data_IF_085691473344
#
_entry.id   IF_085691473344
#
_cell.length_a   1.000
_cell.length_b   1.000
_cell.length_c   1.000
_cell.angle_alpha   90.00
_cell.angle_beta   90.00
_cell.angle_gamma   90.00
#
_symmetry.space_group_name_H-M   'P 1'
#
loop_
_entity.id
_entity.type
_entity.pdbx_description
1 polymer ?
#
# COMPACT_ATOMS: atom_id res chain seq x y z
N UNK A 1 22.54 -16.70 1.99
CA UNK A 1 20.56 -16.38 1.97
C UNK A 1 20.48 -15.00 2.82
N UNK A 2 20.39 -14.46 1.73
CA UNK A 2 20.11 -12.58 1.75
C UNK A 2 19.18 -12.66 2.86
N UNK A 3 19.55 -11.70 3.87
CA UNK A 3 18.87 -11.58 5.48
C UNK A 3 18.11 -10.42 3.97
N UNK A 4 16.72 -10.39 4.80
CA UNK A 4 15.69 -9.20 4.63
C UNK A 4 14.84 -8.74 5.89
N UNK A 5 15.27 -6.78 5.51
CA UNK A 5 14.97 -6.62 6.87
C UNK A 5 13.57 -5.88 6.36
N UNK A 6 12.44 -5.55 6.62
CA UNK A 6 10.93 -5.14 6.80
C UNK A 6 10.76 -3.44 7.57
N UNK A 7 10.67 -2.39 6.55
CA UNK A 7 10.41 -1.51 7.39
C UNK A 7 8.97 -0.82 7.23
N UNK A 8 8.92 -0.48 8.49
CA UNK A 8 7.17 0.13 8.40
C UNK A 8 7.50 1.82 8.45
N UNK A 9 7.22 2.14 6.95
CA UNK A 9 7.86 3.35 6.87
C UNK A 9 6.29 3.57 5.57
N UNK A 10 6.15 4.98 5.65
CA UNK A 10 5.62 5.53 4.85
C UNK A 10 5.92 5.27 2.75
N UNK A 11 5.23 4.88 2.14
CA UNK A 11 5.79 4.10 0.99
C UNK A 11 5.24 4.82 -0.47
N UNK A 12 5.68 5.05 -1.23
CA UNK A 12 5.50 5.79 -2.34
C UNK A 12 5.48 4.89 -3.53
N UNK A 13 4.70 4.25 -4.90
CA UNK A 13 4.46 3.29 -5.82
C UNK A 13 4.34 4.37 -6.67
N UNK A 14 4.77 4.05 -7.98
CA UNK A 14 5.27 5.11 -9.17
C UNK A 14 5.28 3.90 -10.04
N UNK A 15 5.09 4.13 -11.27
CA UNK A 15 5.22 3.14 -12.57
C UNK A 15 6.90 3.45 -13.17
N UNK A 16 6.83 2.38 -13.27
CA UNK A 16 8.70 1.91 -13.46
C UNK A 16 9.24 2.65 -14.41
N UNK A 17 7.72 3.29 -15.73
CA UNK A 17 8.48 3.83 -16.87
C UNK A 17 8.76 5.49 -16.48
N UNK A 18 8.09 5.93 -15.18
CA UNK A 18 8.51 7.35 -14.51
C UNK A 18 9.46 7.29 -14.14
N UNK A 19 9.90 5.99 -13.26
CA UNK A 19 11.17 6.12 -12.51
C UNK A 19 12.67 6.43 -13.57
N UNK A 20 13.30 7.66 -12.89
CA UNK A 20 14.22 8.00 -13.65
C UNK A 20 14.28 9.54 -14.04
N UNK A 21 12.72 9.71 -14.62
CA UNK A 21 12.62 10.78 -15.43
C UNK A 21 12.31 11.77 -14.53
N UNK A 22 11.97 11.18 -12.88
CA UNK A 22 11.65 12.52 -11.93
C UNK A 22 12.01 12.97 -10.84
N UNK A 23 12.87 13.49 -9.89
CA UNK A 23 13.34 13.66 -8.64
C UNK A 23 12.61 13.13 -8.01
N UNK A 24 12.87 11.66 -7.58
CA UNK A 24 12.19 10.83 -6.37
C UNK A 24 12.20 11.27 -5.11
N UNK A 25 13.51 12.46 -4.97
CA UNK A 25 13.48 12.78 -3.35
C UNK A 25 12.47 14.05 -3.00
N UNK A 26 12.36 15.09 -3.98
CA UNK A 26 11.12 16.26 -4.30
C UNK A 26 10.08 15.70 -4.24
N UNK A 27 9.49 14.54 -4.98
CA UNK A 27 7.97 13.83 -5.03
C UNK A 27 7.65 13.17 -3.77
N UNK A 28 8.93 12.28 -3.26
CA UNK A 28 8.20 11.92 -1.78
C UNK A 28 8.23 12.54 -1.15
N UNK A 29 9.11 14.04 -0.73
CA UNK A 29 8.81 14.64 0.54
C UNK A 29 7.63 15.52 0.07
N UNK A 30 7.09 15.62 -1.13
CA UNK A 30 5.79 16.62 -1.77
C UNK A 30 4.65 15.77 -0.98
N UNK A 31 4.69 14.48 -1.07
CA UNK A 31 3.76 13.57 -0.43
C UNK A 31 3.85 13.69 0.94
N UNK A 32 4.90 13.09 1.34
CA UNK A 32 5.35 12.95 3.16
C UNK A 32 6.12 14.03 3.55
N UNK A 33 5.59 14.47 4.56
CA UNK A 33 6.46 15.28 5.25
C UNK A 33 8.40 15.16 5.58
N UNK A 34 8.76 15.33 5.50
CA UNK A 34 10.59 15.98 5.35
C UNK A 34 10.68 15.26 7.28
N UNK A 35 11.21 14.56 8.10
CA UNK A 35 11.59 13.61 8.95
C UNK A 35 12.95 14.30 9.32
N UNK A 36 13.42 15.09 8.84
CA UNK A 36 15.06 15.61 9.18
C UNK A 36 15.85 14.62 8.17
N UNK A 37 16.86 13.51 9.33
CA UNK A 37 18.00 12.98 9.16
C UNK A 37 17.24 11.44 8.06
N UNK A 38 16.77 11.83 6.78
CA UNK A 38 16.30 11.04 5.87
C UNK A 38 16.92 10.21 4.95
N UNK A 39 17.20 9.29 4.39
CA UNK A 39 17.64 8.83 3.21
C UNK A 39 16.63 7.83 2.07
N UNK A 40 16.44 8.13 0.89
CA UNK A 40 14.99 8.37 -0.21
C UNK A 40 16.10 6.55 -0.38
N UNK A 41 15.29 5.59 -0.33
CA UNK A 41 15.72 4.61 -1.38
C UNK A 41 14.45 3.80 -1.99
N UNK A 42 14.71 3.33 -3.20
CA UNK A 42 13.91 2.39 -3.94
C UNK A 42 14.13 1.07 -4.24
N UNK A 43 12.93 0.43 -4.29
CA UNK A 43 12.64 -0.95 -4.12
C UNK A 43 11.70 -1.47 -5.97
N UNK A 44 12.46 -2.18 -6.74
CA UNK A 44 11.91 -2.73 -8.12
C UNK A 44 10.77 -3.80 -7.41
N UNK A 45 9.66 -3.74 -7.91
CA UNK A 45 8.62 -4.43 -7.91
C UNK A 45 8.63 -5.20 -9.40
N UNK A 46 8.96 -5.72 -10.25
CA UNK A 46 8.79 -6.66 -11.60
C UNK A 46 7.50 -6.58 -11.52
N UNK A 47 6.56 -7.38 -10.93
CA UNK A 47 5.46 -8.27 -10.65
C UNK A 47 4.49 -7.06 -11.16
N UNK A 48 4.81 -6.18 -10.26
CA UNK A 48 3.31 -4.90 -10.35
C UNK A 48 3.65 -4.01 -11.54
N UNK A 49 5.43 -3.88 -12.72
CA UNK A 49 5.74 -3.17 -13.09
C UNK A 49 5.74 -1.58 -12.44
N UNK A 50 6.41 -1.50 -11.53
CA UNK A 50 6.44 -0.64 -10.26
C UNK A 50 7.57 -0.59 -9.09
N UNK A 51 7.72 0.55 -9.24
CA UNK A 51 8.80 0.90 -7.96
C UNK A 51 8.40 1.63 -6.89
N UNK A 52 8.77 0.74 -5.81
CA UNK A 52 8.18 1.10 -4.37
C UNK A 52 9.33 2.35 -4.03
N UNK A 53 9.30 3.60 -3.22
CA UNK A 53 10.09 4.80 -2.64
C UNK A 53 9.81 4.72 -0.98
N UNK A 54 11.02 4.89 -0.70
CA UNK A 54 10.74 5.01 1.17
C UNK A 54 11.93 5.50 1.81
N UNK A 55 11.75 6.22 3.23
CA UNK A 55 12.67 6.51 3.55
C UNK A 55 13.25 5.79 4.92
N UNK A 56 14.71 5.85 4.78
CA UNK A 56 15.12 5.33 6.07
C UNK A 56 15.88 6.77 6.76
N UNK A 57 15.82 6.16 8.15
CA UNK A 57 16.31 7.56 8.83
C UNK A 57 18.01 6.52 8.97
N UNK A 58 18.61 8.27 8.54
CA UNK A 58 20.20 8.04 8.28
C UNK A 58 21.51 6.84 9.27
N UNK A 59 21.01 7.45 10.38
CA UNK A 59 22.15 6.62 11.21
C UNK A 59 21.38 5.24 11.77
N UNK A 60 20.33 5.17 11.15
CA UNK A 60 19.86 3.31 11.42
C UNK A 60 20.32 2.80 10.52
N UNK A 61 20.30 3.52 8.94
CA UNK A 61 21.06 2.60 7.90
C UNK A 61 22.28 2.43 7.67
N UNK A 62 23.34 3.56 8.64
CA UNK A 62 24.64 3.02 9.13
C UNK A 62 24.75 2.05 10.68
N UNK A 63 23.88 1.81 11.04
CA UNK A 63 23.96 0.97 12.36
C UNK A 63 23.75 -1.04 11.57
N UNK A 64 22.88 -0.36 10.26
CA UNK A 64 22.61 -2.18 9.71
C UNK A 64 23.49 -1.95 8.45
N UNK A 65 24.54 -1.37 7.89
CA UNK A 65 25.18 -1.21 6.90
C UNK A 65 26.57 -2.25 7.54
N UNK A 66 26.93 -1.38 8.70
CA UNK A 66 27.87 -1.84 9.56
C UNK A 66 28.06 -3.41 10.06
N UNK A 67 26.58 -3.82 10.22
CA UNK A 67 26.33 -4.75 11.06
C UNK A 67 25.98 -5.73 10.46
N UNK A 68 25.73 -5.75 8.86
CA UNK A 68 24.82 -6.60 8.16
C UNK A 68 25.68 -6.30 6.68
N UNK A 69 26.53 -7.26 6.37
CA UNK A 69 27.30 -6.99 4.54
C UNK A 69 26.45 -7.18 3.85
N UNK A 70 24.99 -8.00 3.74
CA UNK A 70 24.67 -8.22 2.76
C UNK A 70 22.59 -8.43 3.16
N UNK A 71 22.23 -7.18 3.52
CA UNK A 71 21.01 -7.04 4.04
C UNK A 71 19.87 -6.29 2.65
N UNK A 72 18.99 -6.91 2.51
CA UNK A 72 18.09 -6.15 1.57
C UNK A 72 17.13 -5.20 2.67
N UNK A 73 16.96 -4.03 2.14
CA UNK A 73 15.81 -3.23 2.83
C UNK A 73 14.49 -3.33 2.00
N UNK A 74 13.13 -3.15 2.58
CA UNK A 74 12.22 -3.55 1.79
C UNK A 74 10.98 -2.63 2.63
N UNK A 75 10.07 -1.85 1.59
CA UNK A 75 9.29 -1.14 3.03
C UNK A 75 7.96 -2.65 3.35
N UNK A 76 7.63 -2.62 3.98
CA UNK A 76 6.77 -3.82 4.43
C UNK A 76 5.13 -4.04 4.07
N UNK A 77 4.81 -2.89 3.10
CA UNK A 77 3.89 -3.53 1.98
C UNK A 77 4.34 -3.58 0.91
N UNK A 78 5.32 -3.86 0.68
CA UNK A 78 5.80 -4.65 -1.09
C UNK A 78 5.69 -5.98 -0.53
N UNK A 79 6.08 -6.68 0.63
CA UNK A 79 4.82 -8.17 0.72
C UNK A 79 3.82 -8.46 0.97
N UNK A 80 2.95 -7.28 0.97
CA UNK A 80 1.36 -7.15 1.11
C UNK A 80 0.85 -7.02 0.22
N UNK A 81 1.48 -6.28 -0.98
CA UNK A 81 1.08 -5.91 -2.08
C UNK A 81 1.55 -7.31 -2.76
N UNK A 82 2.67 -7.96 -2.68
CA UNK A 82 3.01 -8.89 -3.74
C UNK A 82 2.20 -10.13 -3.31
N UNK A 83 2.03 -10.39 -2.17
CA UNK A 83 0.98 -11.37 -1.86
C UNK A 83 -0.35 -11.37 -2.33
N UNK A 84 -1.30 -9.85 -2.00
CA UNK A 84 -1.93 -9.73 -2.94
C UNK A 84 -2.22 -9.42 -4.14
N UNK A 85 -1.32 -8.84 -4.98
CA UNK A 85 -1.11 -8.98 -6.10
C UNK A 85 -1.36 -10.17 -6.79
N UNK A 86 -0.19 -11.76 -6.43
CA UNK A 86 -1.04 -13.01 -6.84
C UNK A 86 -2.53 -13.37 -6.49
N UNK A 87 -2.81 -12.91 -5.85
CA UNK A 87 -4.21 -13.39 -5.48
C UNK A 87 -5.17 -12.51 -6.22
N UNK A 88 -5.25 -11.21 -6.55
CA UNK A 88 -5.88 -10.37 -7.80
C UNK A 88 -6.33 -11.27 -9.49
N UNK A 89 -5.32 -12.13 -9.56
CA UNK A 89 -5.46 -12.86 -10.82
C UNK A 89 -6.67 -13.52 -11.04
N UNK A 90 -7.51 -13.43 -9.81
CA UNK A 90 -8.83 -14.56 -9.82
C UNK A 90 -10.28 -13.64 -10.14
N UNK A 91 -10.16 -14.15 -11.27
CA UNK A 91 -11.42 -13.53 -12.16
C UNK A 91 -11.62 -11.96 -12.64
N UNK A 92 -12.60 -11.65 -13.29
CA UNK A 92 -12.42 -10.48 -14.22
C UNK A 92 -13.44 -9.25 -13.44
N UNK A 93 -13.08 -9.48 -12.47
CA UNK A 93 -13.25 -8.11 -11.26
C UNK A 93 -12.50 -7.28 -10.91
N UNK A 94 -12.79 -6.11 -10.86
CA UNK A 94 -12.21 -5.22 -10.58
C UNK A 94 -11.59 -5.30 -8.78
N UNK A 95 -11.06 -5.07 -7.85
CA UNK A 95 -10.59 -5.46 -6.57
C UNK A 95 -9.48 -4.31 -6.08
N UNK A 96 -10.57 -3.31 -4.98
CA UNK A 96 -10.02 -2.82 -4.21
C UNK A 96 -9.30 -3.26 -2.90
N UNK A 97 -8.34 -3.42 -2.31
CA UNK A 97 -8.05 -3.75 -1.01
C UNK A 97 -7.74 -3.09 -0.11
N UNK A 98 -8.16 -2.83 0.88
CA UNK A 98 -7.82 -1.87 2.05
C UNK A 98 -7.14 -2.55 3.03
N UNK A 99 -5.48 -2.26 3.59
CA UNK A 99 -5.07 -3.23 4.13
C UNK A 99 -4.59 -2.45 5.86
N UNK A 100 -5.22 -2.75 6.96
CA UNK A 100 -5.37 -2.08 8.23
C UNK A 100 -3.58 -2.34 9.25
N UNK A 101 -3.33 -1.08 9.33
CA UNK A 101 -2.03 -1.54 10.32
C UNK A 101 -1.93 0.04 10.98
N UNK A 102 -2.02 -0.38 12.34
CA UNK A 102 -0.93 1.00 13.27
C UNK A 102 -2.08 2.26 12.83
N UNK A 103 -3.51 2.49 12.75
CA UNK A 103 -4.11 3.54 12.64
C UNK A 103 -4.18 4.28 11.35
N UNK A 104 -3.63 3.15 10.42
CA UNK A 104 -3.70 3.31 9.01
C UNK A 104 -4.05 2.34 7.95
N UNK A 105 -4.65 2.98 7.06
CA UNK A 105 -5.20 2.00 5.97
C UNK A 105 -4.85 2.42 4.67
N UNK A 106 -3.99 1.38 4.23
CA UNK A 106 -3.07 1.51 2.92
C UNK A 106 -3.93 0.84 1.68
N UNK A 107 -4.84 1.46 0.59
CA UNK A 107 -5.71 1.54 -0.30
C UNK A 107 -5.02 1.37 -1.42
N UNK A 108 -5.38 -0.05 -2.02
CA UNK A 108 -4.72 -0.12 -3.32
C UNK A 108 -5.42 -0.67 -4.08
N UNK A 109 -5.24 -1.09 -6.08
CA UNK A 109 -5.69 -1.81 -6.58
C UNK A 109 -4.94 -2.47 -7.55
N UNK A 110 -5.23 -3.68 -8.39
CA UNK A 110 -4.55 -3.76 -9.64
C UNK A 110 -5.50 -4.37 -10.70
N UNK A 111 -4.85 -4.14 -11.78
CA UNK A 111 -5.97 -4.32 -12.89
C UNK A 111 -5.35 -4.89 -13.73
N UNK A 112 -5.23 -5.68 -14.92
CA UNK A 112 -4.78 -6.51 -15.73
C UNK A 112 -3.38 -6.54 -15.67
N UNK A 113 -3.07 -7.34 -14.56
CA UNK A 113 -1.32 -7.68 -13.83
C UNK A 113 -0.68 -6.23 -13.61
N UNK A 114 -0.95 -4.55 -13.25
CA UNK A 114 -0.55 -3.93 -13.17
C UNK A 114 -1.25 -3.18 -11.87
N UNK A 115 -0.50 -2.40 -10.93
CA UNK A 115 -0.91 -1.32 -10.13
C UNK A 115 -1.24 0.10 -10.67
N UNK A 116 -2.34 0.01 -10.24
CA UNK A 116 -3.64 1.24 -10.43
C UNK A 116 -3.56 2.43 -9.52
N UNK A 117 -3.89 1.80 -8.41
CA UNK A 117 -4.08 2.61 -7.42
C UNK A 117 -2.95 2.42 -6.32
N UNK A 118 -2.52 3.09 -5.20
CA UNK A 118 -2.43 3.17 -4.04
C UNK A 118 -2.09 4.63 -3.00
N UNK A 119 -3.27 4.42 -2.15
CA UNK A 119 -2.73 5.82 -1.02
C UNK A 119 -2.95 5.30 0.27
N UNK A 120 -2.79 6.28 1.08
CA UNK A 120 -2.13 5.95 3.04
C UNK A 120 -3.20 7.03 3.46
N UNK A 121 -3.93 6.73 4.40
CA UNK A 121 -4.73 7.15 5.06
C UNK A 121 -4.98 7.00 6.35
N UNK A 122 -4.84 8.14 7.46
CA UNK A 122 -4.83 7.97 8.69
C UNK A 122 -6.15 7.57 8.94
N UNK A 123 -6.24 6.76 9.50
CA UNK A 123 -7.81 6.53 10.27
C UNK A 123 -8.28 6.39 11.55
N UNK A 124 -8.53 7.23 12.16
CA UNK A 124 -9.03 7.46 13.68
C UNK A 124 -10.38 7.13 14.29
N UNK A 125 -11.52 7.04 13.43
CA UNK A 125 -12.36 5.73 13.36
C UNK A 125 -12.94 5.11 12.39
N UNK A 126 -14.27 4.04 12.78
CA UNK A 126 -14.84 3.84 11.99
C UNK A 126 -15.14 4.39 10.58
N UNK A 127 -16.16 5.48 11.03
CA UNK A 127 -16.66 6.25 10.12
C UNK A 127 -15.31 7.07 8.76
N UNK A 128 -14.41 7.12 9.39
CA UNK A 128 -13.20 7.98 8.45
C UNK A 128 -13.01 6.43 7.55
N UNK A 129 -12.72 5.43 8.24
CA UNK A 129 -12.61 4.02 7.00
C UNK A 129 -13.50 4.09 5.69
N UNK A 130 -14.63 4.01 6.47
CA UNK A 130 -15.74 4.18 5.52
C UNK A 130 -15.87 4.97 4.51
N UNK A 131 -15.52 6.33 5.04
CA UNK A 131 -15.65 7.58 4.66
C UNK A 131 -14.93 7.35 3.02
N UNK A 132 -13.18 7.56 3.35
CA UNK A 132 -12.73 7.05 2.43
C UNK A 132 -12.67 6.02 2.19
N UNK A 133 -13.35 5.26 2.34
CA UNK A 133 -12.93 3.48 0.75
C UNK A 133 -14.08 4.07 -0.21
N UNK A 134 -15.66 4.54 0.51
CA UNK A 134 -16.51 4.69 -0.50
C UNK A 134 -16.08 6.01 -1.44
N UNK A 135 -15.89 6.82 -0.94
CA UNK A 135 -14.89 8.03 -1.60
C UNK A 135 -13.75 7.81 -2.59
N UNK A 136 -13.17 6.69 -2.33
CA UNK A 136 -11.80 5.93 -3.73
C UNK A 136 -13.12 5.34 -4.53
N UNK A 137 -13.81 4.65 -4.17
CA UNK A 137 -14.55 3.58 -4.95
C UNK A 137 -15.13 4.48 -5.77
N UNK A 138 -15.91 5.76 -5.51
CA UNK A 138 -16.39 6.24 -6.33
C UNK A 138 -15.15 7.23 -7.33
N UNK A 139 -13.95 7.99 -6.91
CA UNK A 139 -13.11 8.21 -7.78
C UNK A 139 -12.43 7.54 -8.55
N UNK A 140 -11.95 5.71 -8.93
CA UNK A 140 -11.83 5.40 -9.13
C UNK A 140 -12.80 4.62 -9.95
N UNK A 141 -14.20 5.03 -10.62
CA UNK A 141 -15.25 4.41 -10.81
C UNK A 141 -15.76 3.13 -10.55
N UNK A 142 -15.21 2.37 -9.93
CA UNK A 142 -15.53 1.07 -9.29
C UNK A 142 -17.24 0.90 -9.38
N UNK A 143 -17.76 -0.83 -9.81
CA UNK A 143 -18.90 -0.59 -10.17
C UNK A 143 -19.62 -1.21 -8.71
N UNK A 144 -20.99 -0.60 -7.97
CA UNK A 144 -21.07 -1.10 -6.44
C UNK A 144 -21.98 -2.37 -6.80
N UNK A 145 -22.03 -3.32 -7.67
CA UNK A 145 -22.81 -4.53 -8.13
C UNK A 145 -22.05 -5.65 -8.79
N UNK A 146 -20.89 -4.89 -8.90
CA UNK A 146 -19.76 -5.95 -9.59
C UNK A 146 -18.62 -6.05 -8.90
N UNK A 147 -17.92 -5.17 -8.52
CA UNK A 147 -16.27 -5.39 -8.50
C UNK A 147 -16.65 -5.30 -6.74
N UNK A 148 -15.12 -5.66 -6.29
CA UNK A 148 -15.30 -6.52 -5.25
C UNK A 148 -14.03 -5.59 -4.33
N UNK A 149 -14.45 -5.56 -2.84
CA UNK A 149 -13.76 -4.54 -1.61
C UNK A 149 -13.20 -5.95 -0.85
N UNK A 150 -11.94 -5.83 -0.65
CA UNK A 150 -11.08 -6.24 0.54
C UNK A 150 -10.97 -5.85 1.62
N UNK A 151 -11.11 -6.07 2.73
CA UNK A 151 -10.53 -5.80 3.96
C UNK A 151 -9.51 -6.46 4.34
N UNK A 152 -8.31 -6.10 5.06
CA UNK A 152 -7.19 -6.95 5.34
C UNK A 152 -6.26 -6.69 6.41
N UNK A 153 -5.92 -7.20 7.33
CA UNK A 153 -4.68 -6.85 8.48
C UNK A 153 -6.35 -6.65 9.39
N UNK A 154 -5.95 -5.98 11.13
CA UNK A 154 -6.06 -5.30 12.09
C UNK A 154 -6.96 -4.87 11.84
N UNK A 155 -8.03 -5.32 12.05
CA UNK A 155 -9.01 -4.38 11.67
C UNK A 155 -10.04 -3.99 13.41
N UNK A 156 -9.99 -3.19 14.28
CA UNK A 156 -10.43 -3.02 15.22
C UNK A 156 -11.79 -3.27 15.12
N UNK A 157 -12.52 -2.39 14.33
CA UNK A 157 -13.73 -2.81 14.24
C UNK A 157 -14.66 -3.25 13.20
N UNK A 158 -13.85 -4.20 12.81
CA UNK A 158 -14.37 -5.06 11.33
C UNK A 158 -15.73 -5.47 11.27
N UNK A 159 -16.76 -6.10 11.85
CA UNK A 159 -17.90 -6.07 12.20
C UNK A 159 -18.52 -5.04 11.54
N UNK A 160 -18.72 -4.17 12.48
CA UNK A 160 -19.26 -2.36 11.86
C UNK A 160 -18.94 -2.36 10.38
N UNK A 161 -17.74 -1.91 10.26
CA UNK A 161 -17.32 -2.04 8.76
C UNK A 161 -17.82 -2.49 7.90
N UNK A 162 -17.37 -4.01 7.84
CA UNK A 162 -18.15 -4.82 6.81
C UNK A 162 -19.50 -4.42 6.80
N UNK A 163 -20.41 -4.50 7.73
CA UNK A 163 -21.74 -4.44 7.95
C UNK A 163 -22.14 -3.09 6.66
N UNK A 164 -21.38 -1.97 6.82
CA UNK A 164 -21.65 -0.84 6.47
C UNK A 164 -21.50 -0.44 5.03
N UNK A 165 -20.34 -1.07 5.43
CA UNK A 165 -19.74 -1.34 3.54
C UNK A 165 -20.89 -2.30 2.73
N UNK A 166 -21.32 -3.07 3.36
CA UNK A 166 -22.25 -4.15 2.27
C UNK A 166 -23.27 -3.20 2.18
N UNK A 167 -24.08 -2.45 2.58
CA UNK A 167 -24.83 -1.62 2.53
C UNK A 167 -24.95 -1.15 0.84
N UNK A 168 -23.69 -0.87 1.21
CA UNK A 168 -23.58 0.18 -0.16
C UNK A 168 -22.57 -0.32 -1.32
N UNK A 169 -21.98 -1.58 -1.33
CA UNK A 169 -21.18 -2.84 -1.86
C UNK A 169 -21.92 -4.27 -2.32
N UNK A 170 -21.97 -4.57 -2.76
CA UNK A 170 -22.42 -5.81 -3.22
C UNK A 170 -21.54 -6.58 -2.79
N UNK A 171 -20.39 -6.72 -3.00
CA UNK A 171 -19.37 -7.54 -2.59
C UNK A 171 -17.83 -6.95 -1.86
N UNK A 172 -17.98 -7.74 -0.53
CA UNK A 172 -17.36 -6.82 0.25
C UNK A 172 -17.06 -7.74 1.66
N UNK A 173 -15.70 -8.44 1.22
CA UNK A 173 -15.16 -9.38 2.26
C UNK A 173 -13.88 -9.15 2.99
N UNK A 174 -13.74 -10.29 3.76
CA UNK A 174 -12.21 -10.17 4.80
C UNK A 174 -10.85 -10.72 4.07
N UNK A 175 -10.23 -10.87 4.64
CA UNK A 175 -9.23 -12.04 3.62
C UNK A 175 -8.10 -12.04 5.25
N UNK A 176 -8.19 -13.15 5.61
CA UNK A 176 -7.14 -13.83 6.89
C UNK A 176 -5.63 -13.85 6.34
#
# INVERSE_FOLDING_TARGET
>A
KRLLAEMDTPVMLMPIDDFGTQDIETLYHHTYHRQGNEEILSSILPDLNAVAVFAINKDLKLVIDDHFNDIRLQPLMQSVWTHLYRRSYAGPRRKLYAYFHDKRMEVFSFQQNRFRFSNSYEVTNEHDALYFLLYIWKLTGMDTEKDELYLVGGLPYQEWLLKKAKEHLKFCRVLD
#
